data_IF_504121564734
#
_entry.id   IF_504121564734
#
_cell.length_a   1.000
_cell.length_b   1.000
_cell.length_c   1.000
_cell.angle_alpha   90.00
_cell.angle_beta   90.00
_cell.angle_gamma   90.00
#
_symmetry.space_group_name_H-M   'P 1'
#
loop_
_entity.id
_entity.type
_entity.pdbx_description
1 polymer ?
#
# COMPACT_ATOMS: atom_id res chain seq x y z
N UNK A 1 -3.99 13.16 15.41
CA UNK A 1 -2.97 14.07 15.63
C UNK A 1 -2.60 13.98 17.18
N UNK A 2 -2.94 13.24 18.55
CA UNK A 2 -2.59 12.87 19.42
C UNK A 2 -1.24 11.76 19.56
N UNK A 3 -2.15 10.80 18.69
CA UNK A 3 -1.34 9.04 18.89
C UNK A 3 -0.04 9.92 18.03
N UNK A 4 -0.20 10.79 17.10
CA UNK A 4 0.96 10.99 16.09
C UNK A 4 1.92 11.55 17.34
N UNK A 5 1.75 12.25 17.48
CA UNK A 5 2.75 12.99 18.69
C UNK A 5 3.11 12.09 19.44
N UNK A 6 2.60 11.37 20.11
CA UNK A 6 3.51 9.98 21.24
C UNK A 6 4.39 9.10 20.40
N UNK A 7 3.94 8.42 19.04
CA UNK A 7 4.75 8.26 18.49
C UNK A 7 5.99 8.48 17.45
N UNK A 8 6.01 9.90 16.78
CA UNK A 8 6.57 10.25 16.81
C UNK A 8 8.03 10.78 18.15
N UNK A 9 7.60 11.42 19.25
CA UNK A 9 8.57 11.42 20.21
C UNK A 9 8.75 9.99 20.64
N UNK A 10 8.43 8.59 20.57
CA UNK A 10 8.54 7.73 20.66
C UNK A 10 10.47 7.13 19.70
N UNK A 11 9.67 7.58 18.42
CA UNK A 11 10.75 6.97 17.38
C UNK A 11 11.79 8.08 17.40
N UNK A 12 11.68 9.46 18.13
CA UNK A 12 12.85 10.58 18.47
C UNK A 12 13.50 10.01 19.55
N UNK A 13 13.36 9.40 20.05
CA UNK A 13 13.50 8.67 21.23
C UNK A 13 14.78 7.36 20.51
N UNK A 14 14.33 6.52 20.19
CA UNK A 14 14.84 5.53 19.18
C UNK A 14 16.15 5.43 18.89
N UNK A 15 15.59 6.48 17.43
CA UNK A 15 16.66 6.62 16.75
C UNK A 15 17.76 7.96 17.49
N UNK A 16 17.25 8.44 18.53
CA UNK A 16 18.38 9.20 19.31
C UNK A 16 19.42 8.52 19.99
N UNK A 17 18.74 7.16 20.43
CA UNK A 17 19.70 5.87 21.48
C UNK A 17 20.19 5.22 20.46
N UNK A 18 19.83 5.33 18.97
CA UNK A 18 20.86 4.39 17.86
C UNK A 18 21.61 5.19 17.17
N UNK A 19 21.55 6.75 17.65
CA UNK A 19 22.81 7.92 17.33
C UNK A 19 22.50 8.31 16.01
N UNK A 20 21.21 8.56 15.98
CA UNK A 20 20.40 8.99 14.54
C UNK A 20 19.88 10.42 14.79
N UNK A 21 19.59 11.14 14.44
CA UNK A 21 18.71 12.27 14.67
C UNK A 21 17.65 12.19 13.74
N UNK A 22 16.26 12.41 13.91
CA UNK A 22 14.76 12.61 12.98
C UNK A 22 14.47 13.90 13.34
N UNK A 23 13.46 14.37 12.04
CA UNK A 23 12.72 15.38 12.33
C UNK A 23 11.34 15.46 12.30
N UNK A 24 10.60 15.54 13.38
CA UNK A 24 9.49 15.83 13.58
C UNK A 24 8.58 16.95 13.49
N UNK A 25 7.53 17.70 13.00
CA UNK A 25 6.27 16.27 12.75
C UNK A 25 6.78 15.69 11.50
N UNK A 26 6.53 14.57 11.21
CA UNK A 26 6.36 13.66 9.93
C UNK A 26 5.33 15.08 8.90
N UNK A 27 5.94 14.45 7.41
CA UNK A 27 4.85 15.07 6.43
C UNK A 27 3.54 14.12 6.55
N UNK A 28 3.00 14.26 5.71
CA UNK A 28 1.56 13.21 5.87
C UNK A 28 1.10 13.21 4.19
N UNK A 29 0.54 12.56 3.85
CA UNK A 29 0.68 12.15 2.69
C UNK A 29 -1.27 11.21 2.85
N UNK A 30 -2.13 11.31 1.83
CA UNK A 30 -3.69 10.66 1.82
C UNK A 30 -2.68 9.62 1.49
N UNK A 31 -3.53 8.11 1.56
CA UNK A 31 -3.43 6.93 0.96
C UNK A 31 -3.70 7.20 -0.78
N UNK A 32 -4.69 8.22 -1.23
CA UNK A 32 -5.29 8.23 -2.53
C UNK A 32 -3.88 8.98 -3.33
N UNK A 33 -3.25 10.26 -2.98
CA UNK A 33 -2.17 10.74 -2.81
C UNK A 33 -0.66 9.56 -3.16
N UNK A 34 -0.73 8.90 -2.27
CA UNK A 34 -0.03 7.63 -2.01
C UNK A 34 0.08 6.88 -3.06
N UNK A 35 -1.08 6.25 -3.66
CA UNK A 35 -1.18 5.41 -4.36
C UNK A 35 -0.77 6.04 -5.72
N UNK A 36 -1.56 7.63 -6.06
CA UNK A 36 -1.72 7.93 -7.55
C UNK A 36 0.00 8.90 -7.72
N UNK A 37 0.91 9.12 -7.14
CA UNK A 37 2.16 9.43 -6.82
C UNK A 37 2.76 8.52 -6.72
N UNK A 38 3.05 7.43 -5.94
CA UNK A 38 4.33 6.30 -5.79
C UNK A 38 3.63 4.97 -5.86
N UNK A 39 2.41 5.12 -6.51
CA UNK A 39 2.04 3.33 -6.47
C UNK A 39 2.24 2.41 -5.20
N UNK A 40 1.90 2.63 -4.12
CA UNK A 40 1.69 2.49 -2.56
C UNK A 40 1.48 3.01 -1.70
N UNK A 41 0.68 2.73 -0.68
CA UNK A 41 0.96 3.01 0.75
C UNK A 41 1.56 3.36 1.53
N UNK A 42 2.56 2.78 1.07
CA UNK A 42 4.40 3.16 1.60
C UNK A 42 5.47 3.23 0.95
N UNK A 43 5.19 5.07 0.82
CA UNK A 43 6.00 5.38 -0.69
C UNK A 43 7.63 5.31 -0.15
N UNK A 44 8.46 4.65 -0.94
CA UNK A 44 10.14 5.79 -0.76
C UNK A 44 10.04 6.63 -1.12
N UNK A 45 10.08 7.87 -0.13
CA UNK A 45 10.01 9.56 -0.50
C UNK A 45 11.72 9.60 -0.75
N UNK A 46 12.55 9.04 -0.16
CA UNK A 46 13.83 8.86 -1.01
C UNK A 46 14.02 8.66 -2.75
N UNK A 47 13.08 8.41 -3.25
CA UNK A 47 12.81 8.23 -4.56
C UNK A 47 12.18 9.38 -5.39
N UNK A 48 11.98 9.93 -6.31
CA UNK A 48 10.96 10.84 -7.17
C UNK A 48 9.67 10.12 -7.28
N UNK A 49 8.41 11.14 -6.88
CA UNK A 49 7.37 10.63 -7.30
C UNK A 49 7.13 10.46 -8.89
N UNK A 50 5.72 9.45 -9.12
CA UNK A 50 5.56 9.56 -10.68
C UNK A 50 4.94 10.88 -10.75
N UNK A 51 4.82 10.70 -12.60
CA UNK A 51 4.18 12.18 -12.57
C UNK A 51 3.18 11.40 -13.98
N UNK A 52 1.81 11.91 -13.61
CA UNK A 52 0.30 11.64 -14.45
C UNK A 52 1.15 12.25 -16.10
N UNK A 53 1.10 11.92 -17.19
CA UNK A 53 1.75 12.67 -17.71
C UNK A 53 0.11 12.32 -19.76
N UNK A 54 -0.69 11.76 -18.70
CA UNK A 54 -2.13 11.53 -19.89
C UNK A 54 -1.96 12.27 -20.74
N UNK A 55 -1.90 13.58 -20.28
CA UNK A 55 -2.35 14.91 -21.34
C UNK A 55 -1.22 15.56 -21.92
N UNK A 56 -0.37 14.71 -21.72
CA UNK A 56 1.18 14.92 -22.91
C UNK A 56 0.55 14.39 -24.60
N UNK A 57 -0.32 13.54 -24.30
CA UNK A 57 -0.68 12.89 -25.62
C UNK A 57 -2.20 13.38 -26.47
N UNK A 58 -2.23 13.38 -27.28
CA UNK A 58 -3.68 13.38 -28.08
C UNK A 58 -4.23 12.23 -28.22
N UNK A 59 -5.58 11.95 -28.48
CA UNK A 59 -5.77 10.74 -28.44
C UNK A 59 -5.88 10.02 -29.70
N UNK A 60 -5.64 10.74 -31.10
CA UNK A 60 -4.89 9.42 -31.88
C UNK A 60 -3.73 9.05 -31.46
N UNK A 61 -2.48 9.47 -30.23
CA UNK A 61 -1.32 9.53 -29.96
C UNK A 61 -1.58 7.82 -29.62
N UNK A 62 -2.45 8.07 -27.95
CA UNK A 62 -3.04 7.11 -27.57
C UNK A 62 -3.46 5.93 -27.63
N UNK A 63 -4.56 6.08 -29.14
CA UNK A 63 -4.75 4.99 -29.80
C UNK A 63 -3.71 3.97 -30.87
N UNK A 64 -2.85 5.12 -31.17
CA UNK A 64 -1.87 4.62 -32.30
C UNK A 64 -0.71 3.45 -30.85
N UNK A 65 -0.42 3.96 -29.51
CA UNK A 65 0.06 3.39 -28.65
C UNK A 65 -0.76 2.22 -28.10
N UNK A 66 -1.80 1.79 -28.40
CA UNK A 66 -2.73 0.87 -27.48
C UNK A 66 -3.11 1.51 -26.28
N UNK A 67 -3.10 2.94 -25.91
CA UNK A 67 -3.50 3.05 -24.52
C UNK A 67 -4.72 3.35 -24.75
N UNK A 68 -5.49 3.19 -23.32
CA UNK A 68 -7.02 4.24 -23.12
C UNK A 68 -6.66 5.51 -22.37
N UNK A 69 -7.63 6.70 -23.11
CA UNK A 69 -7.56 7.80 -22.72
C UNK A 69 -8.13 7.92 -21.58
N UNK A 70 -9.11 6.92 -20.93
CA UNK A 70 -9.95 7.14 -19.85
C UNK A 70 -8.44 6.29 -18.68
N UNK A 71 -7.22 5.72 -19.03
CA UNK A 71 -6.64 5.81 -17.67
C UNK A 71 -5.57 5.96 -17.90
N UNK A 72 -4.53 5.98 -16.58
CA UNK A 72 -3.39 6.85 -16.23
C UNK A 72 -2.41 6.87 -16.97
N UNK A 73 -1.28 7.69 -17.07
CA UNK A 73 0.01 7.57 -18.46
C UNK A 73 1.11 8.19 -17.16
N UNK A 74 1.69 7.16 -16.22
CA UNK A 74 2.78 7.39 -15.41
C UNK A 74 4.38 7.57 -16.03
N UNK A 75 4.62 8.62 -16.63
CA UNK A 75 5.94 8.84 -16.28
C UNK A 75 7.05 8.53 -15.03
N UNK A 76 7.78 7.48 -14.61
CA UNK A 76 8.66 7.28 -13.99
C UNK A 76 9.97 7.82 -14.26
N UNK A 77 10.46 9.08 -13.26
CA UNK A 77 11.89 9.35 -13.50
C UNK A 77 13.09 8.94 -12.62
N UNK A 78 13.69 8.18 -12.89
CA UNK A 78 15.16 7.29 -12.50
C UNK A 78 16.78 8.95 -12.63
N UNK A 79 16.75 9.81 -11.34
CA UNK A 79 17.93 10.53 -11.63
C UNK A 79 18.76 9.89 -12.05
N UNK A 80 20.10 10.69 -12.97
CA UNK A 80 21.44 10.67 -13.09
C UNK A 80 21.71 8.91 -13.66
N UNK A 81 20.95 8.49 -14.64
CA UNK A 81 21.12 6.78 -14.71
C UNK A 81 21.76 7.17 -16.58
N UNK A 82 21.80 8.17 -17.08
CA UNK A 82 22.29 8.53 -18.39
C UNK A 82 21.52 7.43 -19.13
N UNK A 83 22.42 7.56 -20.95
CA UNK A 83 21.80 6.71 -21.56
C UNK A 83 22.05 5.19 -21.82
N UNK A 84 21.08 4.73 -21.60
CA UNK A 84 21.05 3.25 -21.31
C UNK A 84 21.34 2.73 -23.15
N UNK A 85 22.05 1.53 -22.67
CA UNK A 85 22.33 0.52 -24.02
C UNK A 85 21.45 -0.18 -24.54
N UNK A 86 21.31 -0.39 -25.40
CA UNK A 86 20.33 -1.72 -25.99
C UNK A 86 19.99 -3.16 -25.14
N UNK A 87 20.54 -3.65 -24.28
CA UNK A 87 20.91 -5.14 -23.74
C UNK A 87 20.11 -3.88 -22.31
N UNK A 88 20.55 -3.29 -21.77
CA UNK A 88 19.95 -2.58 -20.55
C UNK A 88 18.87 -2.28 -20.41
N UNK A 89 18.50 -1.64 -21.76
CA UNK A 89 16.89 -1.50 -21.89
C UNK A 89 15.63 -2.73 -22.00
N UNK A 90 16.47 -3.82 -22.91
CA UNK A 90 15.91 -5.04 -22.87
C UNK A 90 15.88 -5.58 -21.17
N UNK A 91 16.65 -5.59 -20.33
CA UNK A 91 16.75 -5.72 -18.89
C UNK A 91 15.63 -5.25 -17.99
N UNK A 92 15.30 -3.84 -18.51
CA UNK A 92 13.76 -3.26 -17.75
C UNK A 92 12.50 -4.06 -18.16
N UNK A 93 12.31 -4.64 -19.10
CA UNK A 93 11.36 -5.84 -19.06
C UNK A 93 10.45 -6.80 -17.91
N UNK A 94 12.39 -7.71 -17.72
CA UNK A 94 12.00 -8.98 -16.14
C UNK A 94 11.88 -7.86 -15.22
N UNK A 95 11.84 -6.77 -15.32
CA UNK A 95 11.70 -5.74 -13.68
C UNK A 95 9.82 -5.66 -13.77
N UNK A 96 9.14 -5.17 -15.09
CA UNK A 96 7.74 -4.98 -15.15
C UNK A 96 7.07 -6.49 -14.52
N UNK A 97 5.94 -6.20 -13.71
CA UNK A 97 4.88 -6.94 -13.32
C UNK A 97 3.69 -6.04 -13.41
N UNK A 98 3.50 -6.74 -14.48
CA UNK A 98 2.04 -6.25 -14.92
C UNK A 98 0.98 -6.43 -13.80
N UNK A 99 -0.12 -5.67 -13.54
CA UNK A 99 -1.05 -5.46 -13.11
C UNK A 99 -2.71 -5.30 -13.98
N UNK A 100 -3.19 -6.12 -14.46
CA UNK A 100 -4.15 -6.02 -14.97
C UNK A 100 -4.20 -4.97 -16.41
N UNK A 101 -3.63 -5.25 -17.57
CA UNK A 101 -3.59 -4.05 -18.71
C UNK A 101 -2.79 -3.26 -18.22
N UNK A 102 -1.59 -3.46 -17.36
CA UNK A 102 -0.93 -2.05 -17.56
C UNK A 102 0.45 -2.14 -18.37
N UNK A 103 0.55 -1.70 -19.30
CA UNK A 103 1.62 -1.60 -20.56
C UNK A 103 2.84 -0.90 -20.22
N UNK A 104 3.76 -1.36 -20.59
CA UNK A 104 5.14 -0.73 -20.20
C UNK A 104 5.62 -0.08 -21.66
N UNK A 105 6.07 0.84 -21.48
CA UNK A 105 7.29 1.56 -22.44
C UNK A 105 8.58 2.20 -22.12
N UNK A 106 9.20 1.13 -22.34
CA UNK A 106 11.11 1.08 -21.87
C UNK A 106 11.46 2.39 -22.27
N UNK A 107 11.33 2.32 -23.58
CA UNK A 107 12.09 3.27 -24.82
C UNK A 107 11.33 4.46 -25.03
N UNK A 108 11.97 5.39 -24.14
CA UNK A 108 11.35 6.85 -24.18
C UNK A 108 12.36 7.71 -25.31
N UNK A 109 13.21 7.30 -26.18
CA UNK A 109 13.96 7.55 -27.39
C UNK A 109 12.88 7.35 -28.42
N UNK A 110 12.68 6.12 -28.46
CA UNK A 110 11.55 5.72 -29.12
C UNK A 110 10.31 6.77 -29.35
N UNK A 111 9.24 6.88 -28.48
CA UNK A 111 8.28 8.18 -28.06
C UNK A 111 9.34 9.46 -28.24
N UNK A 112 9.97 9.92 -28.11
CA UNK A 112 10.97 11.49 -28.93
C UNK A 112 10.95 11.76 -30.24
N UNK A 113 11.23 10.57 -30.60
CA UNK A 113 10.84 10.44 -32.56
C UNK A 113 9.74 9.93 -32.60
N UNK A 114 8.85 9.56 -32.23
CA UNK A 114 7.52 9.25 -32.88
C UNK A 114 6.55 10.21 -32.63
N UNK A 115 6.40 10.97 -31.77
CA UNK A 115 5.76 11.82 -31.08
C UNK A 115 6.57 13.26 -30.12
N UNK A 116 7.22 13.68 -30.70
CA UNK A 116 8.17 14.76 -30.15
C UNK A 116 7.66 15.78 -29.35
N UNK A 117 6.32 16.11 -29.97
CA UNK A 117 5.73 16.86 -28.82
C UNK A 117 5.27 16.74 -27.55
N UNK A 118 4.56 15.47 -27.50
CA UNK A 118 4.19 14.76 -26.40
C UNK A 118 5.45 14.65 -25.23
N UNK A 119 6.60 13.84 -25.94
CA UNK A 119 7.82 13.39 -25.19
C UNK A 119 8.55 15.00 -24.74
N UNK A 120 8.43 15.80 -24.94
CA UNK A 120 8.78 17.23 -24.36
C UNK A 120 7.81 17.64 -23.44
N UNK A 121 6.75 17.27 -23.81
CA UNK A 121 6.08 17.40 -22.61
C UNK A 121 5.92 16.56 -21.29
N UNK A 122 6.52 15.34 -21.94
CA UNK A 122 6.81 14.41 -20.28
C UNK A 122 7.67 15.37 -20.26
N UNK A 123 8.69 15.50 -20.56
CA UNK A 123 9.72 15.70 -19.70
C UNK A 123 10.17 17.56 -18.91
N UNK A 124 9.11 18.02 -19.12
CA UNK A 124 8.72 19.05 -18.99
C UNK A 124 7.94 18.59 -17.74
N UNK A 125 7.01 18.62 -17.62
CA UNK A 125 5.54 17.91 -16.48
C UNK A 125 6.59 17.08 -15.37
N UNK A 126 7.68 16.19 -15.80
CA UNK A 126 8.54 15.03 -14.67
C UNK A 126 9.75 15.78 -14.34
N UNK A 127 9.56 17.11 -15.00
CA UNK A 127 11.22 17.91 -14.56
C UNK A 127 12.36 17.14 -14.53
N UNK A 128 12.51 16.30 -15.74
CA UNK A 128 13.38 15.42 -15.76
C UNK A 128 14.39 15.71 -16.82
N UNK A 129 15.87 15.67 -16.09
CA UNK A 129 17.37 16.32 -16.59
C UNK A 129 17.43 15.31 -18.05
N UNK A 130 18.52 16.28 -18.60
CA UNK A 130 19.15 15.05 -19.62
C UNK A 130 19.30 13.90 -19.88
N UNK A 131 20.49 13.47 -18.16
CA UNK A 131 20.88 12.59 -17.95
C UNK A 131 19.77 11.43 -16.59
N UNK A 132 18.56 11.75 -16.88
CA UNK A 132 17.72 10.92 -16.47
C UNK A 132 16.77 10.11 -17.27
N UNK A 133 16.95 8.69 -16.51
CA UNK A 133 16.12 8.15 -17.40
C UNK A 133 14.63 8.11 -17.04
N UNK A 134 13.88 7.86 -18.29
CA UNK A 134 12.22 7.98 -17.84
C UNK A 134 11.84 6.59 -18.79
N UNK A 135 10.89 6.13 -18.16
CA UNK A 135 9.79 5.46 -18.73
C UNK A 135 8.55 5.74 -18.54
N UNK A 136 7.37 4.88 -19.53
CA UNK A 136 6.16 5.30 -18.92
C UNK A 136 5.61 3.47 -18.66
N UNK A 137 4.43 3.96 -17.91
CA UNK A 137 3.51 2.95 -17.70
C UNK A 137 1.92 3.46 -18.05
N UNK A 138 1.34 2.83 -18.76
CA UNK A 138 0.20 2.92 -19.04
C UNK A 138 -1.19 2.12 -19.21
N UNK A 139 -2.32 2.85 -19.02
CA UNK A 139 -3.59 0.93 -18.49
C UNK A 139 -3.50 0.92 -20.53
N UNK A 140 -4.32 -0.28 -21.04
CA UNK A 140 -4.52 -0.80 -21.79
C UNK A 140 -6.04 -0.66 -22.20
N UNK A 141 -6.46 -0.95 -23.67
CA UNK A 141 -7.70 -0.54 -24.28
C UNK A 141 -8.63 -1.82 -23.27
N UNK A 142 -8.29 -2.84 -22.77
CA UNK A 142 -9.22 -3.48 -22.16
C UNK A 142 -8.98 -3.49 -20.90
N UNK A 143 -9.59 -2.70 -20.12
CA UNK A 143 -10.31 -3.01 -18.48
C UNK A 143 -10.98 -4.37 -19.01
N UNK A 144 -10.55 -5.36 -17.71
CA UNK A 144 -11.71 -6.06 -17.46
C UNK A 144 -13.14 -5.57 -17.26
N UNK A 145 -13.92 -6.27 -18.28
CA UNK A 145 -15.43 -5.26 -18.03
C UNK A 145 -16.25 -5.42 -16.89
N UNK A 146 -15.72 -4.27 -15.80
CA UNK A 146 -16.51 -4.28 -14.75
C UNK A 146 -17.25 -2.82 -15.64
N UNK A 147 -18.27 -3.00 -15.77
CA UNK A 147 -19.03 -1.69 -15.45
C UNK A 147 -19.53 -1.49 -14.21
N UNK A 148 -18.31 -0.54 -13.96
CA UNK A 148 -19.44 0.26 -12.69
C UNK A 148 -20.30 0.90 -12.39
N UNK A 149 -21.28 0.39 -12.08
CA UNK A 149 -22.51 1.30 -12.03
C UNK A 149 -22.41 2.10 -10.97
N UNK A 150 -23.04 3.73 -11.76
CA UNK A 150 -23.19 5.15 -11.21
C UNK A 150 -23.28 5.17 -9.67
N UNK A 151 -22.33 5.94 -9.25
CA UNK A 151 -22.10 6.30 -7.82
C UNK A 151 -20.57 7.29 -7.76
N UNK A 152 -21.08 7.94 -6.63
CA UNK A 152 -20.00 8.97 -6.07
C UNK A 152 -18.07 7.91 -6.20
N UNK A 153 -17.35 8.24 -7.25
CA UNK A 153 -16.77 7.52 -7.17
C UNK A 153 -15.41 7.98 -6.36
N UNK A 154 -14.59 7.17 -5.64
CA UNK A 154 -13.30 7.16 -4.86
C UNK A 154 -12.38 7.98 -6.27
N UNK A 155 -11.42 8.84 -5.54
CA UNK A 155 -10.51 9.52 -6.04
C UNK A 155 -9.65 9.38 -7.15
N UNK A 156 -9.46 8.00 -6.68
CA UNK A 156 -8.49 6.62 -7.01
C UNK A 156 -9.37 5.58 -7.24
N UNK A 157 -9.61 4.99 -8.74
CA UNK A 157 -10.77 4.28 -9.16
C UNK A 157 -9.98 2.42 -9.13
N UNK A 158 -10.34 1.74 -8.98
CA UNK A 158 -10.29 0.36 -9.08
C UNK A 158 -9.63 0.08 -10.30
N UNK A 159 -9.93 0.75 -10.85
CA UNK A 159 -9.12 0.13 -12.43
C UNK A 159 -7.61 1.00 -12.61
N UNK A 160 -7.60 2.58 -11.78
CA UNK A 160 -6.40 3.15 -11.81
C UNK A 160 -5.45 2.41 -11.20
N UNK A 161 -5.87 1.59 -10.27
CA UNK A 161 -5.07 1.05 -9.26
C UNK A 161 -4.25 -0.51 -10.12
N UNK A 162 -4.43 -0.80 -10.42
CA UNK A 162 -3.65 -1.48 -11.76
C UNK A 162 -2.29 -0.95 -12.22
N UNK A 163 -2.72 0.28 -12.91
CA UNK A 163 -1.53 1.28 -13.49
C UNK A 163 -0.35 1.78 -12.59
N UNK A 164 -1.50 2.37 -11.32
CA UNK A 164 -0.48 3.15 -10.31
C UNK A 164 0.76 2.05 -9.43
N UNK A 165 -0.47 0.73 -9.23
CA UNK A 165 0.64 -0.32 -8.62
C UNK A 165 2.15 -0.36 -9.43
N UNK A 166 1.34 -0.85 -11.16
CA UNK A 166 2.69 -1.40 -11.57
C UNK A 166 3.43 -0.32 -12.36
N UNK A 167 2.80 0.51 -11.99
CA UNK A 167 4.30 1.93 -11.97
C UNK A 167 5.45 1.77 -10.98
N UNK A 168 4.35 1.56 -9.54
CA UNK A 168 5.05 1.62 -8.26
C UNK A 168 6.08 0.82 -8.04
N UNK A 169 5.72 -0.31 -8.27
CA UNK A 169 6.48 -1.54 -7.93
C UNK A 169 7.88 -1.47 -9.26
N UNK A 170 7.59 -0.59 -10.38
CA UNK A 170 8.93 -0.82 -11.72
C UNK A 170 9.55 0.37 -11.09
N UNK A 171 8.89 1.63 -10.48
CA UNK A 171 9.91 2.43 -10.12
C UNK A 171 10.68 2.01 -9.23
N UNK A 172 10.86 1.30 -8.27
CA UNK A 172 11.33 1.26 -6.68
C UNK A 172 12.45 -0.08 -7.54
N UNK A 173 12.39 -1.12 -8.23
CA UNK A 173 12.53 -1.78 -9.09
C UNK A 173 14.02 -1.07 -9.79
N UNK A 174 13.75 -0.21 -11.23
CA UNK A 174 14.44 0.71 -11.47
C UNK A 174 15.42 1.70 -10.45
N UNK A 175 14.92 1.85 -9.67
CA UNK A 175 15.51 2.84 -8.56
C UNK A 175 16.81 1.64 -8.28
N UNK A 176 16.40 1.16 -7.61
CA UNK A 176 17.10 -0.19 -6.92
C UNK A 176 18.65 -0.40 -7.84
N UNK A 177 18.43 -0.69 -9.09
CA UNK A 177 18.95 -1.36 -10.13
C UNK A 177 20.11 -0.42 -10.34
N UNK A 178 19.54 0.94 -10.32
CA UNK A 178 20.17 1.99 -10.78
C UNK A 178 21.00 2.69 -9.67
N UNK A 179 20.94 1.77 -8.39
CA UNK A 179 21.19 2.84 -7.09
C UNK A 179 22.56 3.23 -6.98
N UNK A 180 23.80 2.86 -7.29
CA UNK A 180 25.07 2.83 -7.75
C UNK A 180 25.08 4.36 -8.61
N UNK A 181 24.11 5.15 -9.37
CA UNK A 181 24.23 5.77 -10.04
C UNK A 181 23.92 7.23 -9.01
N UNK A 182 22.45 7.26 -8.48
CA UNK A 182 21.58 8.27 -8.00
C UNK A 182 22.56 8.40 -6.21
N UNK A 183 22.64 7.42 -6.14
CA UNK A 183 23.31 7.29 -5.08
C UNK A 183 21.55 7.31 -3.81
N UNK A 184 20.78 6.78 -3.78
CA UNK A 184 19.51 6.89 -2.96
C UNK A 184 19.85 5.04 -2.29
N UNK A 185 19.27 5.29 -1.61
CA UNK A 185 19.19 4.33 -0.23
C UNK A 185 20.38 4.33 0.53
N UNK A 186 21.13 5.71 0.44
CA UNK A 186 21.91 5.33 1.99
C UNK A 186 21.25 5.15 3.51
N UNK A 187 21.90 4.27 4.16
CA UNK A 187 20.79 3.87 5.59
C UNK A 187 21.07 4.70 6.65
N UNK A 188 21.52 5.78 6.28
CA UNK A 188 21.60 7.29 7.38
C UNK A 188 20.48 7.87 6.66
N UNK A 189 19.79 7.41 5.75
CA UNK A 189 18.57 8.91 5.06
C UNK A 189 17.41 8.17 5.22
N UNK A 190 16.78 8.97 6.29
CA UNK A 190 15.73 7.92 6.85
C UNK A 190 14.43 9.32 6.34
N UNK A 191 13.55 9.26 5.83
CA UNK A 191 12.51 10.01 5.09
C UNK A 191 11.07 9.11 5.41
N UNK A 192 10.86 9.63 6.70
CA UNK A 192 9.77 9.14 7.35
C UNK A 192 8.27 9.80 6.86
N UNK A 193 7.53 9.43 7.02
CA UNK A 193 5.69 9.68 6.48
C UNK A 193 4.70 9.00 6.96
N UNK A 194 3.82 10.15 7.62
CA UNK A 194 2.31 9.15 7.68
C UNK A 194 1.78 9.12 6.11
N UNK A 195 0.87 8.08 6.32
CA UNK A 195 -0.23 8.04 5.19
C UNK A 195 -1.59 7.67 6.03
N UNK A 196 -2.35 8.32 5.25
CA UNK A 196 -3.87 8.61 6.08
C UNK A 196 -4.85 8.59 4.93
N UNK A 197 -6.39 8.78 5.65
CA UNK A 197 -6.83 8.32 4.63
C UNK A 197 -7.68 7.15 4.12
N UNK A 198 -7.12 6.21 4.73
CA UNK A 198 -7.19 4.86 4.04
C UNK A 198 -8.67 4.79 3.89
N UNK A 199 -9.01 3.83 2.48
CA UNK A 199 -10.24 3.08 2.35
C UNK A 199 -11.06 2.42 3.60
N UNK A 200 -12.06 2.32 3.82
CA UNK A 200 -12.31 1.78 4.96
C UNK A 200 -12.82 0.20 4.55
N UNK A 201 -13.27 0.58 3.60
CA UNK A 201 -13.48 -1.00 2.72
C UNK A 201 -12.88 -1.48 1.35
N UNK A 202 -12.77 -2.44 1.14
CA UNK A 202 -11.95 -3.19 -0.47
C UNK A 202 -13.54 -3.95 -0.80
N UNK A 203 -13.14 -4.04 -1.80
CA UNK A 203 -14.02 -4.88 -3.02
C UNK A 203 -13.25 -6.38 -2.89
N UNK A 204 -13.55 -7.38 -2.70
CA UNK A 204 -13.32 -8.64 -2.62
C UNK A 204 -13.98 -9.33 -3.75
N UNK A 205 -13.39 -9.87 -4.95
CA UNK A 205 -13.51 -10.12 -5.71
C UNK A 205 -13.93 -11.64 -6.05
N UNK A 206 -13.39 -12.22 -4.95
CA UNK A 206 -13.35 -13.34 -5.14
C UNK A 206 -14.82 -13.82 -4.79
N UNK A 207 -15.20 -13.11 -3.22
CA UNK A 207 -16.44 -13.28 -2.63
C UNK A 207 -17.97 -12.15 -3.20
N UNK A 208 -17.28 -11.46 -3.96
CA UNK A 208 -18.17 -10.65 -4.82
C UNK A 208 -18.66 -9.47 -3.76
N UNK A 209 -18.38 -8.57 -2.50
CA UNK A 209 -18.68 -8.46 -1.17
C UNK A 209 -16.98 -7.30 -1.17
N UNK A 210 -17.71 -6.23 0.17
CA UNK A 210 -16.91 -5.62 0.74
C UNK A 210 -16.33 -6.69 1.60
N UNK A 211 -14.94 -6.33 1.68
CA UNK A 211 -14.51 -6.43 3.06
C UNK A 211 -14.01 -5.32 3.57
N UNK A 212 -13.89 -5.30 5.09
CA UNK A 212 -13.17 -4.10 5.76
C UNK A 212 -11.39 -4.45 5.28
N UNK A 213 -11.17 -2.98 5.19
CA UNK A 213 -9.92 -3.30 4.21
C UNK A 213 -8.64 -3.02 5.53
N UNK A 214 -8.99 -2.61 6.45
CA UNK A 214 -8.32 -2.95 8.04
C UNK A 214 -8.93 -3.84 8.86
N UNK A 215 -9.27 -3.41 10.16
CA UNK A 215 -10.27 -4.02 11.21
C UNK A 215 -11.51 -3.53 10.83
N UNK A 216 -12.33 -4.38 11.33
CA UNK A 216 -14.19 -3.94 11.19
C UNK A 216 -14.41 -2.88 12.52
N UNK A 217 -13.38 -2.73 13.41
CA UNK A 217 -13.43 -1.63 14.71
C UNK A 217 -12.80 -0.07 14.06
N UNK A 218 -12.52 0.08 12.74
CA UNK A 218 -11.78 1.11 13.00
C UNK A 218 -13.01 2.35 12.47
N UNK A 219 -12.82 3.55 13.04
CA UNK A 219 -13.94 4.25 13.20
C UNK A 219 -13.81 4.90 10.93
N UNK A 220 -15.16 5.36 10.76
CA UNK A 220 -15.40 6.04 9.53
C UNK A 220 -14.69 7.35 9.74
N UNK A 221 -14.59 7.88 8.49
CA UNK A 221 -14.59 9.87 8.76
C UNK A 221 -15.62 10.59 8.63
N UNK A 222 -16.11 11.15 9.57
CA UNK A 222 -17.20 11.77 10.01
C UNK A 222 -17.95 12.55 8.65
N UNK A 223 -17.28 13.19 7.61
CA UNK A 223 -17.82 13.16 6.55
C UNK A 223 -18.66 12.60 6.04
N UNK A 224 -18.32 11.03 5.76
CA UNK A 224 -18.42 10.42 4.89
C UNK A 224 -19.52 9.16 5.61
N UNK A 225 -20.33 9.29 6.78
CA UNK A 225 -21.16 9.05 7.33
C UNK A 225 -22.40 8.71 6.25
N UNK A 226 -22.76 9.64 5.63
CA UNK A 226 -23.71 9.52 4.72
C UNK A 226 -23.67 8.15 3.91
N UNK A 227 -22.26 8.02 3.39
CA UNK A 227 -22.39 6.99 2.55
C UNK A 227 -22.43 5.33 2.78
N UNK A 228 -22.52 5.53 4.27
CA UNK A 228 -22.86 4.06 4.70
C UNK A 228 -23.91 3.39 4.93
N UNK A 229 -25.02 4.10 5.06
CA UNK A 229 -26.52 3.58 4.92
C UNK A 229 -27.17 3.63 3.33
N UNK A 230 -26.52 3.52 2.45
CA UNK A 230 -26.63 2.96 1.31
C UNK A 230 -26.67 1.26 1.60
N UNK A 231 -27.59 0.56 0.64
CA UNK A 231 -27.14 -0.87 0.69
C UNK A 231 -25.70 -1.33 0.72
N UNK A 232 -25.39 -2.60 1.04
CA UNK A 232 -24.17 -3.56 1.31
C UNK A 232 -23.58 -3.79 0.34
N UNK A 233 -24.31 -3.72 -1.25
CA UNK A 233 -23.58 -3.59 -2.29
C UNK A 233 -23.28 -2.56 -3.41
N UNK A 234 -23.54 -1.36 -2.36
CA UNK A 234 -23.38 -0.39 -2.88
C UNK A 234 -21.90 0.64 -3.14
N UNK A 235 -21.53 0.87 -4.74
CA UNK A 235 -20.62 1.16 -5.06
C UNK A 235 -19.90 2.31 -3.99
N UNK A 236 -20.64 3.15 -3.16
CA UNK A 236 -20.23 3.85 -2.27
C UNK A 236 -19.70 3.92 -1.38
N UNK A 237 -19.95 3.07 -0.79
CA UNK A 237 -18.82 2.01 0.04
C UNK A 237 -17.15 2.04 -0.30
N UNK A 238 -17.00 2.43 -1.47
CA UNK A 238 -14.95 2.39 -1.69
C UNK A 238 -15.12 3.81 -1.59
N UNK A 239 -15.76 4.70 -1.17
CA UNK A 239 -15.53 5.77 -1.49
C UNK A 239 -15.66 6.82 0.37
N UNK A 240 -15.66 5.54 1.40
CA UNK A 240 -15.84 6.04 2.80
C UNK A 240 -14.29 5.74 3.28
N UNK A 241 -13.89 7.04 3.51
CA UNK A 241 -12.46 6.97 4.22
C UNK A 241 -12.96 6.25 5.70
N UNK A 242 -11.49 6.09 6.24
CA UNK A 242 -11.31 5.29 7.63
C UNK A 242 -10.44 6.35 8.36
N UNK A 243 -10.36 6.84 9.70
CA UNK A 243 -9.71 7.35 10.55
C UNK A 243 -8.37 6.84 10.64
N UNK A 244 -7.92 5.77 10.00
CA UNK A 244 -6.62 5.25 9.86
C UNK A 244 -5.02 5.54 9.10
N UNK A 245 -4.08 5.19 9.58
CA UNK A 245 -3.23 6.23 9.91
C UNK A 245 -1.39 4.95 9.94
N UNK A 246 -0.63 5.23 9.28
CA UNK A 246 0.32 3.98 9.10
C UNK A 246 1.83 5.18 9.13
N UNK A 247 2.80 4.83 9.90
CA UNK A 247 4.02 5.37 9.80
C UNK A 247 4.55 4.42 8.87
N UNK A 248 5.42 5.43 7.71
CA UNK A 248 6.40 4.95 7.38
C UNK A 248 7.36 5.49 7.04
N UNK A 249 8.57 4.27 6.66
CA UNK A 249 10.25 4.61 6.68
C UNK A 249 10.62 4.12 5.11
N UNK A 250 10.74 5.00 4.54
CA UNK A 250 11.87 4.48 3.39
C UNK A 250 11.59 3.56 2.75
N UNK A 251 9.69 3.63 2.47
CA UNK A 251 9.05 2.20 1.60
C UNK A 251 9.11 1.54 2.56
N UNK A 252 9.21 0.92 3.71
CA UNK A 252 8.64 0.39 4.52
C UNK A 252 7.74 0.64 5.60
N UNK A 253 6.63 0.24 6.14
CA UNK A 253 5.68 0.65 7.29
C UNK A 253 6.25 -0.17 8.61
N UNK A 254 6.29 0.80 9.26
CA UNK A 254 7.02 0.69 10.70
C UNK A 254 5.77 0.51 11.48
N UNK A 255 4.32 0.79 10.99
CA UNK A 255 3.49 0.55 12.41
C UNK A 255 1.87 1.15 11.54
N UNK A 256 0.72 0.63 11.73
CA UNK A 256 -0.66 0.93 11.71
C UNK A 256 -1.77 1.07 13.06
N UNK A 257 -2.56 1.87 12.78
CA UNK A 257 -3.33 2.34 13.64
C UNK A 257 -4.02 3.13 13.23
N UNK A 258 -5.69 2.99 14.16
CA UNK A 258 -7.11 3.42 13.77
C UNK A 258 -7.14 4.70 14.72
N UNK A 259 -8.30 5.10 14.57
CA UNK A 259 -9.09 5.79 15.89
C UNK A 259 -10.35 4.66 15.51
N UNK A 260 -11.02 4.17 16.94
CA UNK A 260 -12.13 3.21 16.90
C UNK A 260 -13.20 3.45 17.36
N UNK A 261 -14.07 2.90 16.55
CA UNK A 261 -15.75 3.33 16.73
C UNK A 261 -15.69 2.74 18.51
N UNK A 262 -16.66 4.01 18.56
CA UNK A 262 -16.59 3.73 20.30
C UNK A 262 -18.28 3.79 20.56
N UNK A 263 -18.96 4.07 19.69
CA UNK A 263 -20.22 3.85 19.24
C UNK A 263 -21.25 2.82 18.39
N UNK A 264 -22.03 2.20 19.75
CA UNK A 264 -22.80 0.69 19.20
C UNK A 264 -23.71 0.87 17.85
N UNK A 265 -24.13 1.99 17.31
CA UNK A 265 -25.08 2.31 16.41
C UNK A 265 -24.31 2.61 15.23
N UNK A 266 -23.17 3.00 15.01
CA UNK A 266 -22.49 2.74 14.24
C UNK A 266 -21.06 1.43 13.70
N UNK A 267 -21.11 0.85 14.59
CA UNK A 267 -20.57 -0.31 14.28
C UNK A 267 -21.48 -1.21 14.33
N UNK A 268 -22.88 -1.23 14.46
CA UNK A 268 -23.61 -1.98 13.81
C UNK A 268 -23.92 -1.52 12.24
N UNK A 269 -23.89 -0.09 12.12
CA UNK A 269 -24.18 0.30 10.46
C UNK A 269 -22.45 -0.26 9.81
N UNK A 270 -21.89 -0.44 10.26
CA UNK A 270 -20.56 -1.00 9.82
C UNK A 270 -20.25 -2.30 9.36
N UNK A 271 -21.21 -3.41 10.40
CA UNK A 271 -20.91 -4.47 10.34
C UNK A 271 -22.63 -5.04 9.58
N UNK A 272 -23.12 -3.92 9.04
CA UNK A 272 -24.60 -4.65 7.89
C UNK A 272 -23.48 -4.24 6.54
N UNK A 273 -23.05 -2.87 6.59
CA UNK A 273 -22.07 -2.64 5.17
C UNK A 273 -21.39 -3.60 5.03
N UNK A 274 -20.78 -4.86 5.94
CA UNK A 274 -19.44 -5.84 5.94
C UNK A 274 -20.89 -7.38 4.91
N UNK A 275 -21.96 -6.95 5.16
CA UNK A 275 -23.06 -8.27 4.82
C UNK A 275 -23.17 -9.04 5.95
N UNK A 276 -23.01 -8.44 7.61
CA UNK A 276 -22.94 -9.36 8.61
C UNK A 276 -24.60 -9.20 8.96
N UNK A 277 -25.14 -10.54 9.38
CA UNK A 277 -26.65 -10.29 9.61
C UNK A 277 -26.13 -9.99 11.16
N UNK A 278 -27.23 -9.79 11.82
CA UNK A 278 -27.64 -8.98 13.44
C UNK A 278 -27.27 -10.43 13.97
N UNK A 279 -27.47 -11.78 13.73
CA UNK A 279 -27.08 -12.88 14.58
C UNK A 279 -26.08 -13.32 15.10
N UNK A 280 -25.35 -12.83 13.10
CA UNK A 280 -23.72 -13.14 13.07
C UNK A 280 -22.38 -12.30 13.66
N UNK A 281 -23.23 -11.00 13.40
CA UNK A 281 -22.90 -10.01 14.48
C UNK A 281 -22.41 -10.32 15.71
N UNK A 282 -23.69 -10.30 16.51
CA UNK A 282 -23.97 -10.93 17.81
C UNK A 282 -22.93 -12.15 18.06
N UNK A 283 -23.41 -13.32 17.13
CA UNK A 283 -22.99 -14.47 17.55
C UNK A 283 -21.02 -14.32 17.86
N UNK A 284 -20.57 -13.49 16.68
CA UNK A 284 -19.02 -13.26 16.74
C UNK A 284 -18.58 -12.22 17.62
N UNK A 285 -19.24 -10.96 17.42
CA UNK A 285 -18.81 -9.96 18.16
C UNK A 285 -19.47 -8.94 19.41
N UNK A 286 -20.71 -10.05 19.82
CA UNK A 286 -21.20 -9.98 21.06
C UNK A 286 -20.82 -9.10 22.18
N UNK A 287 -20.07 -9.68 22.56
CA UNK A 287 -18.78 -9.19 23.50
C UNK A 287 -18.63 -7.41 23.83
N UNK A 288 -18.40 -7.13 22.26
CA UNK A 288 -17.67 -6.28 21.90
C UNK A 288 -19.35 -5.21 21.77
N UNK A 289 -19.92 -5.41 21.29
CA UNK A 289 -21.14 -4.80 21.17
C UNK A 289 -21.42 -4.32 22.28
N UNK A 290 -21.90 -5.25 22.98
CA UNK A 290 -21.99 -4.80 24.68
C UNK A 290 -21.20 -4.12 25.28
N UNK A 291 -20.20 -3.80 25.37
CA UNK A 291 -18.93 -3.08 25.58
C UNK A 291 -18.91 -1.80 25.36
N UNK A 292 -19.93 -2.05 24.32
CA UNK A 292 -20.13 -0.05 23.66
C UNK A 292 -21.13 0.74 24.53
N UNK A 293 -21.95 -0.37 24.82
CA UNK A 293 -23.46 0.48 26.16
C UNK A 293 -23.10 0.85 27.17
N UNK A 294 -21.92 0.32 27.88
CA UNK A 294 -20.95 0.97 29.15
C UNK A 294 -20.55 1.63 28.97
N UNK A 295 -21.02 2.75 28.47
CA UNK A 295 -20.05 4.49 28.07
C UNK A 295 -18.64 3.89 28.00
N UNK A 296 -18.16 3.25 26.58
CA UNK A 296 -17.07 3.38 26.09
C UNK A 296 -16.51 4.67 25.17
N UNK A 297 -15.16 4.93 26.18
CA UNK A 297 -15.07 6.80 25.30
C UNK A 297 -14.30 6.46 24.43
N UNK A 298 -13.84 7.44 23.71
CA UNK A 298 -13.31 7.95 22.28
C UNK A 298 -11.76 7.50 22.63
N UNK A 299 -11.56 6.55 21.60
CA UNK A 299 -10.18 5.54 21.67
C UNK A 299 -9.91 5.34 20.54
N UNK A 300 -8.43 5.63 20.34
CA UNK A 300 -7.54 4.88 19.14
C UNK A 300 -6.26 4.29 19.86
N UNK A 301 -5.58 3.74 19.00
CA UNK A 301 -4.20 3.48 18.98
C UNK A 301 -3.75 2.90 17.73
N UNK A 302 -2.01 2.71 17.76
CA UNK A 302 -1.01 2.11 17.04
C UNK A 302 -0.32 1.04 17.36
N UNK A 303 0.28 0.03 16.62
CA UNK A 303 1.09 -1.01 16.76
C UNK A 303 2.44 -0.95 15.96
N UNK A 304 3.18 -0.80 16.84
CA UNK A 304 4.48 -0.45 16.00
C UNK A 304 5.96 -1.83 15.35
N UNK A 305 5.96 -2.03 14.89
CA UNK A 305 6.81 -3.49 14.52
C UNK A 305 8.18 -3.13 14.88
N UNK A 306 8.29 -3.58 16.19
CA UNK A 306 9.36 -3.33 17.16
C UNK A 306 10.72 -3.88 16.90
N UNK A 307 10.73 -5.08 16.52
CA UNK A 307 11.87 -5.67 15.84
C UNK A 307 12.09 -5.31 14.07
N UNK A 308 11.27 -4.64 13.68
CA UNK A 308 11.39 -3.80 12.16
C UNK A 308 12.30 -2.63 12.39
N UNK A 309 11.88 -1.66 13.16
CA UNK A 309 12.49 -0.67 13.78
C UNK A 309 14.16 -0.87 14.28
N UNK A 310 14.07 -2.03 15.20
CA UNK A 310 15.77 -2.46 15.61
C UNK A 310 16.27 -3.10 14.34
N UNK A 311 15.66 -3.72 13.62
CA UNK A 311 16.33 -3.93 12.14
C UNK A 311 17.01 -3.10 11.75
N UNK A 312 16.06 -1.62 11.30
CA UNK A 312 16.38 -0.31 10.09
C UNK A 312 17.44 0.35 11.15
N UNK A 313 17.19 0.31 13.20
CA UNK A 313 18.62 1.37 13.44
C UNK A 313 19.81 0.38 13.64
N UNK A 314 20.06 -1.20 13.56
CA UNK A 314 21.16 -2.23 13.73
C UNK A 314 21.54 -1.99 12.56
N UNK A 315 20.71 -1.30 11.32
CA UNK A 315 21.76 -1.64 9.87
C UNK A 315 21.39 -2.70 9.78
N UNK A 316 20.71 -3.99 9.52
CA UNK A 316 20.78 -5.54 9.62
C UNK A 316 19.96 -5.38 8.15
N UNK A 317 20.39 -6.40 7.41
CA UNK A 317 19.80 -6.89 6.72
C UNK A 317 18.30 -8.15 6.70
N UNK A 318 18.12 -8.63 7.89
CA UNK A 318 17.40 -9.52 8.23
C UNK A 318 16.71 -9.20 9.53
N UNK A 319 15.12 -9.22 9.78
CA UNK A 319 14.53 -9.54 10.65
C UNK A 319 15.23 -10.77 12.03
N UNK A 320 15.64 -11.38 11.24
CA UNK A 320 16.48 -12.77 11.87
C UNK A 320 17.54 -12.10 12.32
N UNK A 321 18.28 -11.27 12.46
CA UNK A 321 19.20 -11.09 12.89
C UNK A 321 19.09 -9.87 14.09
N UNK A 322 17.79 -9.57 14.17
CA UNK A 322 17.49 -9.08 15.72
C UNK A 322 16.56 -9.44 16.30
N UNK A 323 16.44 -10.90 16.39
CA UNK A 323 15.87 -11.84 17.09
C UNK A 323 16.45 -13.00 17.22
N UNK A 324 16.58 -13.10 19.00
CA UNK A 324 17.50 -14.34 19.30
C UNK A 324 17.46 -15.50 19.17
N UNK A 325 16.30 -15.87 18.33
CA UNK A 325 16.05 -17.55 18.25
C UNK A 325 14.72 -17.03 16.98
N UNK A 326 14.96 -17.16 15.50
CA UNK A 326 14.52 -16.36 14.94
C UNK A 326 13.80 -18.23 14.14
N UNK A 327 12.99 -18.35 13.41
CA UNK A 327 11.84 -18.75 13.09
C UNK A 327 12.48 -18.96 11.61
N UNK A 328 12.86 -20.17 10.61
CA UNK A 328 12.51 -19.97 8.96
C UNK A 328 11.67 -19.61 8.46
N UNK A 329 11.10 -19.50 7.11
CA UNK A 329 9.99 -18.99 6.39
C UNK A 329 9.11 -20.04 7.08
N UNK A 330 9.17 -21.25 7.72
CA UNK A 330 8.24 -22.51 7.69
C UNK A 330 7.84 -22.27 8.70
N UNK A 331 7.83 -21.49 9.54
CA UNK A 331 7.83 -21.51 11.13
C UNK A 331 8.55 -22.74 12.03
N UNK A 332 9.44 -22.99 11.26
CA UNK A 332 10.10 -24.18 12.23
C UNK A 332 11.23 -23.28 12.80
N UNK A 333 12.06 -24.21 14.37
CA UNK A 333 13.24 -23.43 14.59
C UNK A 333 14.30 -24.54 14.48
N UNK A 334 15.32 -24.10 14.44
CA UNK A 334 16.32 -25.01 13.79
C UNK A 334 17.15 -25.39 15.14
N UNK A 335 16.85 -24.65 16.11
CA UNK A 335 17.67 -24.79 17.51
C UNK A 335 17.54 -25.80 18.08
N UNK A 336 16.03 -26.26 18.16
CA UNK A 336 15.31 -26.74 18.95
C UNK A 336 14.37 -27.94 18.17
N UNK A 337 14.45 -28.00 17.13
CA UNK A 337 13.43 -28.94 15.73
C UNK A 337 12.76 -28.88 16.17
N UNK A 338 11.86 -27.41 16.38
CA UNK A 338 10.53 -27.17 16.65
C UNK A 338 9.72 -26.74 15.24
N UNK A 339 8.52 -27.49 15.08
CA UNK A 339 7.49 -27.84 16.19
C UNK A 339 8.09 -29.52 16.15
N UNK A 340 7.30 -30.09 17.06
CA UNK A 340 7.70 -31.32 17.16
C UNK A 340 6.65 -32.03 17.94
N UNK A 341 5.99 -33.91 17.15
CA UNK A 341 4.84 -34.14 17.52
C UNK A 341 4.69 -34.45 19.02
N UNK A 342 3.57 -34.38 19.37
CA UNK A 342 2.64 -34.32 21.06
C UNK A 342 2.51 -35.41 21.30
N UNK A 343 2.41 -36.38 22.53
CA UNK A 343 2.14 -37.51 22.74
C UNK A 343 0.31 -37.39 22.87
N UNK A 344 -0.26 -38.72 22.54
CA UNK A 344 -1.24 -39.45 22.40
C UNK A 344 -2.20 -38.94 23.95
N UNK A 345 -1.25 -38.80 25.24
CA UNK A 345 -1.85 -38.66 26.66
C UNK A 345 -2.04 -36.78 26.27
N UNK A 346 -1.41 -36.29 25.93
CA UNK A 346 -1.48 -34.77 25.47
C UNK A 346 -3.05 -34.29 24.63
N UNK A 347 -3.26 -35.24 23.85
CA UNK A 347 -4.40 -34.73 22.69
C UNK A 347 -5.32 -35.33 23.18
N UNK A 348 -5.44 -36.37 24.10
CA UNK A 348 -7.09 -36.85 24.66
C UNK A 348 -6.88 -36.34 25.69
N UNK A 349 -5.96 -35.26 26.33
CA UNK A 349 -6.11 -33.77 27.70
C UNK A 349 -7.33 -32.66 27.21
N UNK A 350 -6.60 -32.66 25.99
CA UNK A 350 -7.15 -31.10 25.22
C UNK A 350 -8.37 -32.02 24.53
N UNK A 351 -8.80 -33.05 24.24
CA UNK A 351 -9.67 -33.71 23.33
C UNK A 351 -9.39 -33.17 21.83
N UNK A 352 -8.66 -33.05 21.79
CA UNK A 352 -7.73 -33.20 20.04
C UNK A 352 -7.39 -34.35 19.47
N UNK A 353 -7.12 -34.30 18.33
CA UNK A 353 -6.75 -35.50 17.25
C UNK A 353 -5.86 -35.14 16.08
N UNK A 354 -4.68 -35.38 15.94
CA UNK A 354 -4.15 -35.36 14.72
C UNK A 354 -5.01 -35.99 13.85
N UNK A 355 -5.61 -35.17 12.40
CA UNK A 355 -6.43 -35.83 11.36
C UNK A 355 -5.28 -36.87 10.33
N UNK A 356 -4.85 -38.11 9.95
CA UNK A 356 -4.26 -38.28 9.49
C UNK A 356 -4.59 -38.10 7.88
N UNK A 357 -3.61 -37.74 7.48
CA UNK A 357 -3.49 -37.28 5.39
C UNK A 357 -3.81 -38.45 5.06
N UNK A 358 -4.86 -38.78 4.34
CA UNK A 358 -5.13 -39.26 3.16
C UNK A 358 -4.00 -39.50 2.51
N UNK A 359 -2.87 -40.83 2.17
CA UNK A 359 -2.87 -40.77 1.18
C UNK A 359 -3.46 -41.02 0.03
#
# INVERSE_FOLDING_TARGET
>A
ERVWEVVEGFLTAAFKAAGHEIKTPFPRMTYDEAIRLYGSDKPDMRLPAMTDVREAFAAENLATLGVSPNLPVMAIRIPKVGELSRKERDDIKPLFVSKDGAKLFEDFKRLEKSFPEAAATVREKSGAQDDDLIVIVAGNHKPSEHKSAGGVKPEVKQHDHAVYTSAGLLRVALAQKYAAQHGAFARSDFHFLWVTDFPMFEWDEDGKRWAAAHHPFTSPHERDMDKLESDPSSPELGAVRALAYDVVLNGTELGSGSIRIHRQDIQRKIFRALGLTEEEARARFGFFLEALEYGTPPHGGIALGLDRIVMILAGADSLREVIPFPKTARAVDLMVDAPTPVSEAQLKELGIQVRRSKD
#
